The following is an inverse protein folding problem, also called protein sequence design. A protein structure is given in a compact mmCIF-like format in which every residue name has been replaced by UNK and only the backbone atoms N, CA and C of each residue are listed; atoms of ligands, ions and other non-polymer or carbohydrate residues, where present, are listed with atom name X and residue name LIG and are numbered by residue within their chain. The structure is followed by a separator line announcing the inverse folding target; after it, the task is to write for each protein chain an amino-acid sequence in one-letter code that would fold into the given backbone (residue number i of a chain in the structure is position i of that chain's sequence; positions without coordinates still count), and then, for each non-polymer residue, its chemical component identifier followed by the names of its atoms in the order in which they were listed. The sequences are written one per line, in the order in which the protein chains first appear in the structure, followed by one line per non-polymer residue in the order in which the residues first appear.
data_IF_889630524685
#
_entry.id   IF_889630524685
#
_cell.length_a   1.000
_cell.length_b   1.000
_cell.length_c   1.000
_cell.angle_alpha   90.00
_cell.angle_beta   90.00
_cell.angle_gamma   90.00
#
_symmetry.space_group_name_H-M   'P 1'
#
loop_
_entity.id
_entity.type
_entity.pdbx_description
1 polymer ?
#
# COMPACT_ATOMS: atom_id res chain seq x y z
N UNK A 1 33.47 36.76 62.07
CA UNK A 1 33.64 35.66 61.74
C UNK A 1 33.92 36.08 60.11
N UNK A 2 34.48 35.31 59.37
CA UNK A 2 34.33 35.15 58.39
C UNK A 2 35.78 34.59 57.65
N UNK A 3 35.68 33.29 57.50
CA UNK A 3 36.81 32.16 56.84
C UNK A 3 36.22 31.87 55.12
N UNK A 4 36.63 31.18 54.31
CA UNK A 4 38.14 31.35 53.45
C UNK A 4 37.32 31.40 52.63
N UNK A 5 38.00 32.36 51.45
CA UNK A 5 37.85 32.23 49.92
C UNK A 5 38.14 30.92 49.53
N UNK A 6 37.20 30.04 48.71
CA UNK A 6 36.72 29.36 47.76
C UNK A 6 36.00 29.31 46.01
N UNK A 7 37.49 29.24 45.45
CA UNK A 7 37.38 29.42 44.11
C UNK A 7 36.32 29.12 43.63
N UNK A 8 35.84 29.21 42.71
CA UNK A 8 34.82 27.86 41.80
C UNK A 8 35.55 27.96 40.56
N UNK A 9 36.12 26.33 40.50
CA UNK A 9 36.34 25.67 39.11
C UNK A 9 35.55 26.31 37.42
N UNK A 10 36.77 26.60 36.44
CA UNK A 10 35.95 26.77 35.33
C UNK A 10 35.35 25.83 34.66
N UNK A 11 34.24 26.60 34.38
CA UNK A 11 33.06 26.10 33.65
C UNK A 11 33.21 25.46 32.14
N UNK A 12 33.79 24.26 31.59
CA UNK A 12 33.88 24.44 30.49
C UNK A 12 32.49 24.53 29.33
N UNK A 13 33.17 25.61 28.44
CA UNK A 13 31.91 26.30 27.65
C UNK A 13 31.80 24.99 27.05
N UNK A 14 30.73 24.39 26.98
CA UNK A 14 30.16 23.57 25.70
C UNK A 14 29.99 24.07 24.58
N UNK A 15 30.33 23.12 23.18
CA UNK A 15 30.60 24.05 21.66
C UNK A 15 29.03 23.62 21.74
N UNK A 16 28.50 24.91 20.94
CA UNK A 16 26.62 25.01 20.45
C UNK A 16 26.72 23.93 19.09
N UNK A 17 25.78 22.79 19.58
CA UNK A 17 25.19 21.89 19.02
C UNK A 17 24.18 22.62 17.38
N UNK A 18 24.71 22.01 16.21
CA UNK A 18 24.53 22.48 15.36
C UNK A 18 22.33 22.33 14.95
N UNK A 19 21.63 22.97 14.64
CA UNK A 19 19.97 23.00 14.39
C UNK A 19 19.99 21.71 13.70
N UNK A 20 19.17 20.76 14.33
CA UNK A 20 18.65 20.01 13.84
C UNK A 20 17.85 20.57 12.46
N UNK A 21 18.02 19.77 11.48
CA UNK A 21 17.06 20.19 10.23
C UNK A 21 15.43 20.27 10.72
N UNK A 22 14.92 21.56 10.48
CA UNK A 22 13.81 21.63 10.42
C UNK A 22 12.86 20.59 9.27
N UNK A 23 12.03 19.70 9.49
CA UNK A 23 11.05 19.11 8.88
C UNK A 23 10.22 20.76 8.52
N UNK A 24 10.10 20.86 7.68
CA UNK A 24 9.31 21.76 6.67
C UNK A 24 7.96 21.02 7.19
N UNK A 25 6.66 21.73 7.70
CA UNK A 25 5.42 21.00 8.12
C UNK A 25 5.47 22.00 6.51
N UNK A 26 4.70 20.89 5.78
CA UNK A 26 3.62 20.66 4.75
C UNK A 26 2.44 20.90 4.99
N UNK A 27 1.75 22.20 5.05
CA UNK A 27 -0.09 21.94 4.96
C UNK A 27 -0.06 21.07 4.22
N UNK A 28 -1.56 20.50 4.68
CA UNK A 28 -2.24 19.66 4.26
C UNK A 28 -3.22 19.73 3.39
N UNK A 29 -3.31 19.54 2.07
CA UNK A 29 -4.79 19.68 0.89
C UNK A 29 -5.20 18.14 0.38
N UNK A 30 -6.20 18.07 0.78
CA UNK A 30 -7.28 17.52 -0.47
C UNK A 30 -6.76 17.74 -1.92
N UNK A 31 -6.34 16.83 -2.39
CA UNK A 31 -6.72 16.28 -4.00
C UNK A 31 -6.90 15.43 -3.85
N UNK A 32 -7.88 14.51 -4.68
CA UNK A 32 -7.97 13.43 -5.19
C UNK A 32 -6.64 13.37 -7.10
N UNK A 33 -5.66 13.46 -6.38
CA UNK A 33 -4.95 13.64 -7.59
C UNK A 33 -4.15 11.78 -7.71
N UNK A 34 -3.28 11.54 -9.14
CA UNK A 34 -3.09 10.29 -9.14
C UNK A 34 -2.00 10.31 -8.50
N UNK A 35 -1.79 8.61 -8.28
CA UNK A 35 -0.15 8.95 -7.67
C UNK A 35 0.94 9.43 -8.58
N UNK A 36 0.82 9.11 -9.95
CA UNK A 36 1.56 10.22 -10.81
C UNK A 36 1.34 11.47 -11.11
N UNK A 37 0.46 12.26 -10.63
CA UNK A 37 0.21 13.52 -10.41
C UNK A 37 1.01 14.00 -8.88
N UNK A 38 1.01 13.15 -7.65
CA UNK A 38 1.99 13.24 -6.78
C UNK A 38 3.94 12.83 -6.87
N UNK A 39 4.03 12.24 -7.75
CA UNK A 39 5.24 12.47 -8.12
C UNK A 39 5.61 13.30 -9.23
N UNK A 40 4.46 14.09 -9.85
CA UNK A 40 4.74 15.32 -10.68
C UNK A 40 5.24 16.49 -9.23
N UNK A 41 4.27 16.56 -8.48
CA UNK A 41 4.39 17.58 -7.59
C UNK A 41 5.81 17.38 -6.85
N UNK A 42 5.77 16.00 -6.76
CA UNK A 42 7.19 16.24 -5.94
C UNK A 42 8.31 16.64 -6.59
N UNK A 43 8.65 16.11 -7.68
CA UNK A 43 9.48 16.21 -8.76
C UNK A 43 9.44 18.29 -8.71
N UNK A 44 8.75 18.74 -9.09
CA UNK A 44 8.70 20.18 -9.18
C UNK A 44 8.65 20.70 -7.84
N UNK A 45 8.29 19.90 -6.48
CA UNK A 45 8.52 21.01 -5.22
C UNK A 45 10.42 20.61 -4.94
N UNK A 46 11.02 19.57 -5.35
CA UNK A 46 12.19 19.78 -4.94
C UNK A 46 13.40 20.87 -5.21
N UNK A 47 12.68 21.29 -6.76
CA UNK A 47 13.63 22.30 -7.29
C UNK A 47 14.99 22.36 -8.08
N UNK A 48 15.04 21.43 -7.45
CA UNK A 48 16.70 20.91 -7.83
C UNK A 48 17.35 19.73 -8.03
N UNK A 49 18.50 19.02 -8.19
CA UNK A 49 19.08 18.26 -8.68
C UNK A 49 18.05 16.83 -8.27
N UNK A 50 17.81 16.40 -7.34
CA UNK A 50 16.69 15.32 -7.09
C UNK A 50 15.86 15.40 -7.50
N UNK A 51 15.29 16.56 -7.98
CA UNK A 51 13.73 16.60 -8.66
C UNK A 51 14.47 15.78 -10.03
N UNK A 52 15.45 16.74 -10.79
CA UNK A 52 15.97 16.06 -12.20
C UNK A 52 16.15 14.40 -11.90
N UNK A 53 16.93 13.98 -11.09
CA UNK A 53 17.44 12.69 -10.92
C UNK A 53 15.97 11.56 -10.40
N UNK A 54 15.34 11.82 -9.83
CA UNK A 54 13.78 11.56 -9.92
C UNK A 54 13.13 11.49 -11.06
N UNK A 55 12.81 12.36 -11.60
CA UNK A 55 12.57 12.14 -12.94
C UNK A 55 13.14 11.28 -14.16
N UNK A 56 14.18 11.82 -14.13
CA UNK A 56 15.11 10.59 -14.93
C UNK A 56 14.96 9.36 -14.49
N UNK A 57 15.03 9.09 -13.36
CA UNK A 57 14.87 7.30 -12.76
C UNK A 57 13.29 7.16 -13.22
N UNK A 58 11.89 8.14 -12.75
CA UNK A 58 10.70 7.59 -13.52
C UNK A 58 10.60 7.36 -14.85
N UNK A 59 11.34 8.50 -15.93
CA UNK A 59 11.31 7.93 -17.08
C UNK A 59 12.16 6.84 -17.68
N UNK A 60 12.96 6.04 -17.23
CA UNK A 60 13.82 4.85 -17.40
C UNK A 60 12.83 3.83 -16.35
N UNK A 61 11.54 4.17 -15.88
CA UNK A 61 11.36 2.86 -14.92
C UNK A 61 10.03 2.61 -15.83
N UNK A 62 9.16 3.47 -16.36
CA UNK A 62 8.55 3.69 -17.25
C UNK A 62 8.67 3.24 -18.72
N UNK A 63 9.83 3.14 -19.39
CA UNK A 63 10.52 2.69 -20.39
C UNK A 63 10.91 1.16 -20.36
N UNK A 64 11.47 0.87 -19.29
CA UNK A 64 11.50 -0.71 -18.80
C UNK A 64 10.33 -0.92 -19.30
N UNK A 65 9.38 -0.98 -18.52
CA UNK A 65 8.13 -1.35 -18.60
C UNK A 65 6.58 -0.57 -18.63
N UNK A 66 6.06 -0.51 -20.04
CA UNK A 66 5.11 0.77 -19.39
C UNK A 66 3.47 -0.02 -18.73
N UNK A 67 4.15 -1.27 -18.35
CA UNK A 67 2.51 -1.26 -17.25
C UNK A 67 2.88 -1.40 -16.41
N UNK A 68 4.19 -0.54 -15.92
CA UNK A 68 4.35 -0.34 -14.39
C UNK A 68 3.71 0.57 -14.24
N UNK A 69 3.22 -0.08 -12.68
CA UNK A 69 2.11 0.82 -11.75
C UNK A 69 3.02 1.89 -11.17
N UNK A 70 1.99 2.77 -11.13
CA UNK A 70 2.93 4.06 -10.49
C UNK A 70 1.74 3.86 -9.00
N UNK A 71 2.68 4.20 -7.94
CA UNK A 71 1.71 3.82 -6.66
C UNK A 71 2.48 5.39 -5.74
N UNK A 72 1.91 5.86 -4.58
CA UNK A 72 2.72 7.09 -3.72
C UNK A 72 2.28 6.11 -2.06
N UNK A 73 3.02 5.51 -1.45
CA UNK A 73 3.34 4.47 -0.63
C UNK A 73 4.44 5.26 0.81
N UNK A 74 3.77 5.69 1.64
CA UNK A 74 4.87 5.71 2.57
C UNK A 74 5.33 7.37 2.66
N UNK A 75 4.64 8.36 1.87
CA UNK A 75 5.11 9.43 1.68
C UNK A 75 6.29 9.63 0.38
N UNK A 76 6.66 8.24 -0.33
CA UNK A 76 7.65 8.25 -1.24
C UNK A 76 6.88 7.93 -2.80
N UNK A 77 7.51 7.84 -4.03
CA UNK A 77 7.04 7.05 -4.89
C UNK A 77 7.39 5.83 -4.74
N UNK A 78 6.44 5.15 -5.20
CA UNK A 78 6.86 3.28 -6.02
C UNK A 78 6.25 2.95 -6.59
N UNK A 79 7.29 2.12 -7.30
CA UNK A 79 6.84 1.11 -8.34
C UNK A 79 6.48 -0.31 -8.54
N UNK A 80 5.62 -0.78 -8.98
CA UNK A 80 5.22 -1.95 -9.08
C UNK A 80 4.64 -2.84 -10.18
N UNK A 81 4.90 -3.67 -10.01
CA UNK A 81 4.80 -4.84 -11.45
C UNK A 81 4.29 -6.13 -10.87
N UNK A 82 3.40 -6.98 -10.37
CA UNK A 82 3.09 -8.18 -9.53
C UNK A 82 3.86 -8.01 -7.84
N UNK A 83 3.81 -7.42 -7.30
CA UNK A 83 4.66 -6.80 -6.45
C UNK A 83 5.57 -5.55 -6.42
N UNK A 84 5.91 -5.10 -5.48
CA UNK A 84 6.65 -3.83 -4.98
C UNK A 84 8.08 -4.07 -6.08
N UNK A 85 8.60 -3.13 -6.80
CA UNK A 85 9.54 -3.08 -7.77
C UNK A 85 10.82 -2.81 -7.03
N UNK A 86 10.55 -1.12 -6.97
CA UNK A 86 11.48 -0.23 -6.05
C UNK A 86 10.55 1.04 -5.47
N UNK A 87 11.25 1.74 -4.31
CA UNK A 87 11.18 2.83 -4.37
C UNK A 87 11.43 4.03 -4.91
N UNK A 88 11.28 5.26 -4.73
CA UNK A 88 12.09 6.62 -5.21
C UNK A 88 11.96 7.71 -4.08
N UNK A 89 12.68 6.99 -3.14
CA UNK A 89 12.90 8.02 -1.92
C UNK A 89 14.01 9.25 -2.36
N UNK A 90 13.53 10.45 -1.39
CA UNK A 90 14.87 11.71 -1.56
C UNK A 90 15.20 12.21 -0.47
N UNK A 91 16.36 12.06 -0.79
CA UNK A 91 17.20 13.05 0.86
C UNK A 91 17.97 13.61 0.98
N UNK A 92 18.73 14.47 1.63
CA UNK A 92 19.50 15.93 1.84
C UNK A 92 20.59 15.65 0.32
N UNK A 93 21.12 14.33 0.63
CA UNK A 93 22.22 14.10 -0.27
C UNK A 93 22.37 13.09 -1.38
N UNK A 94 21.04 12.23 -1.13
CA UNK A 94 20.75 11.11 -1.98
C UNK A 94 19.33 11.05 -2.67
N UNK A 95 19.17 10.54 -4.00
CA UNK A 95 18.03 10.24 -4.52
C UNK A 95 18.30 8.24 -4.16
N UNK A 96 17.40 7.73 -3.60
CA UNK A 96 17.62 6.13 -3.29
C UNK A 96 16.50 5.47 -3.63
N UNK A 97 16.90 4.44 -4.40
CA UNK A 97 15.94 3.51 -5.04
C UNK A 97 16.09 2.47 -4.12
N UNK A 98 14.78 1.93 -3.55
CA UNK A 98 15.36 0.25 -2.56
C UNK A 98 14.81 -0.34 -3.68
N UNK A 99 15.70 -1.27 -3.81
CA UNK A 99 15.05 -2.59 -4.44
C UNK A 99 13.82 -3.83 -3.52
N UNK A 100 12.90 -4.11 -3.48
CA UNK A 100 11.95 -4.80 -2.46
C UNK A 100 12.79 -6.04 -2.44
N UNK A 101 13.00 -7.06 -3.52
CA UNK A 101 13.93 -8.32 -3.58
C UNK A 101 15.42 -8.44 -4.17
N UNK A 102 15.80 -6.84 -3.65
CA UNK A 102 17.35 -6.59 -4.62
C UNK A 102 18.19 -7.45 -4.49
N UNK A 103 18.33 -8.38 -3.20
CA UNK A 103 19.38 -8.74 -2.69
C UNK A 103 19.60 -10.38 -3.92
N UNK A 104 18.30 -10.77 -4.18
CA UNK A 104 18.39 -11.52 -5.32
C UNK A 104 18.74 -11.41 -6.65
N UNK A 105 18.49 -10.21 -7.44
CA UNK A 105 18.57 -9.55 -8.87
C UNK A 105 20.23 -9.28 -9.28
N UNK A 106 20.34 -10.34 -10.29
CA UNK A 106 21.61 -10.13 -11.10
C UNK A 106 22.18 -8.21 -11.23
N UNK A 107 23.21 -8.03 -10.98
CA UNK A 107 24.16 -6.99 -11.04
C UNK A 107 25.06 -6.81 -11.67
N UNK A 108 25.04 -7.14 -12.78
CA UNK A 108 26.78 -7.16 -13.97
C UNK A 108 27.11 -5.48 -13.37
N UNK A 109 26.45 -5.04 -13.34
CA UNK A 109 26.85 -3.48 -13.64
C UNK A 109 27.05 -3.01 -12.69
N UNK A 110 26.92 -3.52 -11.43
CA UNK A 110 27.24 -2.99 -9.96
C UNK A 110 26.18 -1.42 -9.82
N UNK A 111 25.17 -1.83 -10.13
CA UNK A 111 24.55 -0.44 -10.11
C UNK A 111 24.24 -0.24 -8.64
N UNK A 112 24.01 -1.42 -7.33
CA UNK A 112 23.76 -1.53 -5.79
C UNK A 112 25.13 -0.78 -5.45
N UNK A 113 24.93 0.46 -4.97
CA UNK A 113 25.89 0.73 -3.67
C UNK A 113 25.51 1.08 -2.43
N UNK A 114 24.12 0.80 -2.30
CA UNK A 114 23.51 1.10 -0.71
C UNK A 114 23.42 -0.02 -0.35
N UNK A 115 23.03 -0.36 0.85
CA UNK A 115 22.26 -1.75 1.42
C UNK A 115 22.56 -2.78 1.29
N UNK A 116 23.65 -3.54 1.08
CA UNK A 116 24.25 -4.60 0.16
C UNK A 116 24.30 -5.62 0.87
N UNK A 117 24.84 -5.83 2.09
CA UNK A 117 24.69 -7.02 3.42
C UNK A 117 22.90 -7.28 3.60
N UNK A 118 21.81 -6.87 2.75
CA UNK A 118 20.70 -6.73 3.36
C UNK A 118 20.05 -8.56 2.66
N UNK A 119 19.72 -9.17 3.41
CA UNK A 119 19.03 -10.47 3.14
C UNK A 119 18.10 -10.97 2.04
N UNK A 120 17.27 -9.34 1.85
CA UNK A 120 16.07 -8.89 1.06
C UNK A 120 16.21 -8.20 0.03
N UNK A 121 16.55 -6.96 0.38
CA UNK A 121 16.88 -5.44 -0.38
C UNK A 121 18.04 -4.82 -0.77
N UNK A 122 18.14 -4.49 -1.80
CA UNK A 122 19.35 -3.60 -2.00
C UNK A 122 19.37 -2.50 -2.64
N UNK A 123 19.57 -1.23 -2.28
CA UNK A 123 19.43 0.27 -2.96
C UNK A 123 20.66 1.15 -3.65
N UNK A 124 20.07 1.48 -4.53
CA UNK A 124 20.81 2.41 -5.50
C UNK A 124 20.48 3.96 -4.81
N UNK A 125 21.60 4.58 -4.01
CA UNK A 125 22.36 5.87 -3.27
C UNK A 125 22.45 6.70 -5.19
N UNK A 126 21.42 7.50 -5.60
CA UNK A 126 22.42 8.44 -6.59
C UNK A 126 22.35 9.74 -6.08
N UNK A 127 23.74 10.24 -6.27
CA UNK A 127 24.39 11.69 -5.79
C UNK A 127 23.68 12.76 -6.92
N UNK A 128 23.93 14.41 -6.50
CA UNK A 128 24.50 15.18 -7.10
C UNK A 128 25.70 14.99 -8.17
N UNK A 129 25.31 15.10 -9.19
CA UNK A 129 26.11 14.85 -10.63
C UNK A 129 26.67 13.27 -11.40
N UNK A 130 25.76 12.08 -10.48
CA UNK A 130 25.96 10.85 -10.59
C UNK A 130 25.19 10.55 -12.17
N UNK A 131 26.38 9.89 -12.81
CA UNK A 131 25.17 9.25 -14.28
C UNK A 131 24.77 7.84 -13.49
N UNK A 132 23.25 7.68 -14.20
CA UNK A 132 23.07 6.49 -14.24
C UNK A 132 23.05 5.88 -15.08
N UNK A 133 23.56 4.81 -15.75
CA UNK A 133 23.97 3.83 -17.06
C UNK A 133 22.04 3.31 -16.87
N UNK A 134 21.61 4.20 -18.35
CA UNK A 134 20.30 3.58 -18.45
C UNK A 134 19.60 2.31 -18.71
N UNK A 135 20.96 1.72 -19.57
CA UNK A 135 20.22 0.42 -20.59
C UNK A 135 20.31 -0.85 -18.92
N UNK A 136 21.45 -0.48 -18.28
CA UNK A 136 21.76 -1.38 -17.00
C UNK A 136 20.60 -0.89 -16.20
N UNK A 137 20.28 0.13 -15.80
CA UNK A 137 19.49 0.31 -14.79
C UNK A 137 17.97 -0.42 -15.12
N UNK A 138 17.06 0.05 -16.25
CA UNK A 138 16.20 -0.52 -17.14
C UNK A 138 15.92 -2.14 -17.29
N UNK A 139 17.58 -3.10 -17.41
CA UNK A 139 17.82 -4.51 -16.85
C UNK A 139 17.77 -5.00 -15.77
N UNK A 140 17.76 -4.57 -14.76
CA UNK A 140 17.73 -4.37 -13.06
C UNK A 140 16.55 -4.09 -13.07
N UNK A 141 15.50 -3.74 -13.33
CA UNK A 141 13.79 -3.22 -13.43
C UNK A 141 13.14 -4.21 -13.53
N UNK A 142 13.43 -4.91 -15.01
CA UNK A 142 13.29 -6.11 -15.56
C UNK A 142 13.02 -7.75 -14.79
N UNK A 143 14.88 -7.24 -14.41
CA UNK A 143 14.78 -8.40 -13.68
C UNK A 143 14.20 -8.55 -11.88
N UNK A 144 13.76 -7.22 -11.67
CA UNK A 144 12.99 -6.68 -10.33
C UNK A 144 11.69 -7.39 -10.49
N UNK A 145 11.03 -7.10 -11.84
CA UNK A 145 9.54 -7.36 -12.51
C UNK A 145 9.41 -9.10 -12.91
N UNK A 146 10.44 -9.44 -13.09
CA UNK A 146 10.55 -11.31 -13.31
C UNK A 146 11.12 -12.11 -12.10
N UNK A 147 11.46 -11.43 -10.49
CA UNK A 147 11.32 -12.19 -9.62
C UNK A 147 10.52 -11.98 -9.00
N UNK A 148 9.20 -10.94 -9.33
CA UNK A 148 8.08 -11.11 -8.68
C UNK A 148 7.39 -12.03 -9.28
N UNK A 149 7.49 -12.41 -10.58
CA UNK A 149 6.47 -13.34 -10.99
C UNK A 149 7.06 -14.49 -10.78
N UNK A 150 8.38 -14.98 -10.07
CA UNK A 150 8.82 -16.42 -9.93
C UNK A 150 8.21 -17.09 -8.90
N UNK A 151 8.07 -16.84 -8.06
CA UNK A 151 7.17 -17.51 -6.82
C UNK A 151 5.57 -17.73 -7.43
N UNK A 152 5.00 -17.24 -8.66
CA UNK A 152 3.57 -17.32 -8.97
C UNK A 152 3.59 -18.19 -10.39
N UNK A 153 4.54 -18.09 -11.10
CA UNK A 153 5.22 -19.36 -11.93
C UNK A 153 5.64 -20.69 -11.26
N UNK A 154 6.45 -20.57 -10.24
CA UNK A 154 6.42 -21.91 -9.86
C UNK A 154 5.59 -22.18 -8.65
N UNK A 155 4.38 -21.88 -8.11
CA UNK A 155 3.25 -22.67 -7.95
C UNK A 155 2.61 -22.72 -9.25
N UNK A 156 2.31 -22.55 -10.17
CA UNK A 156 1.58 -22.77 -10.91
C UNK A 156 2.28 -24.18 -12.02
N UNK A 157 3.48 -24.26 -12.39
CA UNK A 157 4.62 -25.22 -12.76
C UNK A 157 4.17 -26.24 -12.23
N UNK A 158 4.34 -26.11 -10.51
CA UNK A 158 4.12 -27.14 -9.43
C UNK A 158 2.45 -28.58 -9.28
N UNK A 159 1.96 -27.82 -9.90
CA UNK A 159 0.58 -28.33 -9.97
C UNK A 159 -0.23 -27.96 -8.60
N UNK A 160 0.62 -27.09 -7.59
CA UNK A 160 0.14 -26.93 -6.17
C UNK A 160 -0.42 -25.56 -6.55
N UNK A 161 -1.56 -26.07 -6.75
CA UNK A 161 -2.18 -24.20 -6.51
C UNK A 161 -2.68 -24.71 -4.95
N UNK A 162 -2.13 -24.60 -3.96
CA UNK A 162 -1.90 -24.87 -2.68
C UNK A 162 -2.90 -24.36 -2.45
N UNK A 163 -4.76 -25.03 -2.14
CA UNK A 163 -5.59 -24.72 -1.48
C UNK A 163 -5.78 -23.91 -0.28
N UNK A 164 -5.82 -22.53 -0.59
CA UNK A 164 -5.44 -22.08 1.07
C UNK A 164 -6.25 -22.70 2.04
N UNK A 165 -5.17 -22.84 2.89
CA UNK A 165 -5.81 -23.17 4.52
C UNK A 165 -6.83 -22.18 4.43
N UNK A 166 -8.33 -23.36 5.41
CA UNK A 166 -9.43 -22.69 6.10
C UNK A 166 -8.83 -22.56 7.56
N UNK A 167 -9.30 -21.35 8.00
CA UNK A 167 -9.11 -21.06 9.33
C UNK A 167 -10.74 -20.94 9.77
N UNK A 168 -10.47 -21.02 11.30
CA UNK A 168 -11.62 -20.96 11.66
C UNK A 168 -13.51 -20.52 11.28
N UNK A 169 -14.18 -21.00 11.27
CA UNK A 169 -15.33 -19.99 10.47
C UNK A 169 -15.67 -20.75 8.98
N UNK A 170 -14.33 -21.34 8.42
CA UNK A 170 -13.98 -21.70 6.78
C UNK A 170 -13.72 -20.59 5.94
N UNK A 171 -13.05 -19.32 7.05
CA UNK A 171 -12.30 -17.97 6.10
C UNK A 171 -10.98 -18.85 5.57
N UNK A 172 -10.87 -18.39 4.42
CA UNK A 172 -9.45 -18.88 3.57
C UNK A 172 -8.39 -17.67 4.05
N UNK A 173 -7.07 -18.74 4.45
CA UNK A 173 -6.12 -17.76 4.34
C UNK A 173 -5.12 -17.37 3.90
N UNK A 174 -5.37 -16.32 3.46
CA UNK A 174 -4.84 -14.92 2.03
C UNK A 174 -3.91 -14.90 2.48
N UNK A 175 -2.83 -14.69 2.12
CA UNK A 175 -1.63 -13.62 1.87
C UNK A 175 -2.40 -12.29 1.88
N UNK A 176 -1.80 -11.50 3.01
CA UNK A 176 -1.98 -9.78 2.41
C UNK A 176 -1.36 -9.43 1.10
N UNK A 177 -2.24 -8.55 0.39
CA UNK A 177 -1.57 -8.31 -1.04
C UNK A 177 -2.89 -7.17 -1.16
N UNK A 178 -2.39 -6.27 -2.21
CA UNK A 178 -2.72 -5.66 -3.23
C UNK A 178 -3.65 -5.99 -4.50
N UNK A 179 -4.41 -5.67 -4.82
CA UNK A 179 -5.25 -5.34 -6.43
C UNK A 179 -6.43 -6.88 -6.49
N UNK A 180 -6.53 -7.06 -7.76
CA UNK A 180 -7.58 -7.99 -7.90
C UNK A 180 -7.39 -9.83 -7.42
N UNK A 181 -5.80 -10.15 -7.58
CA UNK A 181 -5.42 -11.03 -7.38
C UNK A 181 -5.64 -11.49 -6.25
N UNK A 182 -5.40 -11.12 -5.59
CA UNK A 182 -5.31 -11.97 -3.74
C UNK A 182 -6.91 -11.87 -3.30
N UNK A 183 -7.90 -10.80 -4.04
CA UNK A 183 -9.37 -11.18 -3.88
C UNK A 183 -9.60 -12.38 -4.71
N UNK A 184 -9.33 -12.50 -5.47
CA UNK A 184 -9.81 -13.84 -6.67
C UNK A 184 -9.11 -15.09 -5.53
N UNK A 185 -8.42 -15.01 -5.30
CA UNK A 185 -7.53 -16.02 -4.94
C UNK A 185 -8.99 -16.49 -3.62
N UNK A 186 -9.20 -15.46 -2.61
CA UNK A 186 -9.78 -15.79 -1.67
C UNK A 186 -11.41 -16.33 -1.94
N UNK A 187 -12.26 -15.80 -3.36
CA UNK A 187 -13.09 -16.17 -3.43
C UNK A 187 -13.12 -18.13 -3.89
N UNK A 188 -11.86 -18.07 -4.73
CA UNK A 188 -11.84 -19.35 -5.35
C UNK A 188 -11.52 -20.41 -4.12
N UNK A 189 -11.39 -19.89 -3.16
CA UNK A 189 -10.50 -20.84 -2.01
C UNK A 189 -11.91 -21.08 -1.14
N UNK A 190 -13.12 -20.05 -1.35
CA UNK A 190 -14.72 -20.48 -0.77
C UNK A 190 -15.72 -21.72 -1.52
N UNK A 191 -16.35 -22.68 -0.63
CA UNK A 191 -16.92 -23.32 -1.21
C UNK A 191 -18.14 -23.13 -0.88
N UNK A 192 -19.26 -23.98 -1.56
CA UNK A 192 -20.72 -23.97 -1.39
C UNK A 192 -21.15 -22.43 -1.68
N UNK A 193 -22.29 -22.24 -0.63
CA UNK A 193 -23.30 -20.90 -0.55
C UNK A 193 -22.66 -19.61 -0.22
N UNK A 194 -20.89 -20.09 0.62
CA UNK A 194 -20.38 -18.75 0.75
C UNK A 194 -19.43 -18.51 -0.79
N UNK A 195 -18.96 -18.98 -1.26
CA UNK A 195 -18.83 -18.63 -2.40
C UNK A 195 -19.54 -17.79 -3.32
N UNK A 196 -20.61 -18.44 -3.27
CA UNK A 196 -21.82 -17.72 -4.32
C UNK A 196 -22.49 -16.30 -3.77
N UNK A 197 -22.28 -16.25 -2.46
CA UNK A 197 -22.59 -14.90 -1.72
C UNK A 197 -21.58 -14.06 -1.76
N UNK A 198 -20.24 -13.94 -1.94
CA UNK A 198 -18.94 -13.78 -1.68
C UNK A 198 -18.64 -13.13 -3.69
N UNK A 199 -19.13 -13.94 -4.44
CA UNK A 199 -18.98 -13.47 -5.53
C UNK A 199 -19.59 -12.43 -6.01
N UNK A 200 -21.18 -12.60 -5.59
CA UNK A 200 -22.28 -11.82 -5.83
C UNK A 200 -21.96 -10.39 -5.14
N UNK A 201 -21.35 -10.36 -3.72
CA UNK A 201 -20.97 -9.01 -3.79
C UNK A 201 -19.91 -8.45 -3.98
N UNK A 202 -19.31 -9.43 -4.84
CA UNK A 202 -17.71 -8.60 -5.38
C UNK A 202 -18.17 -8.16 -6.88
N UNK A 203 -19.03 -8.63 -7.50
CA UNK A 203 -19.67 -8.09 -8.70
C UNK A 203 -20.73 -7.16 -8.18
N UNK A 204 -21.44 -7.09 -7.21
CA UNK A 204 -22.20 -5.54 -6.86
C UNK A 204 -21.01 -4.55 -6.90
N UNK A 205 -20.02 -4.48 -6.15
CA UNK A 205 -19.12 -3.99 -5.60
C UNK A 205 -18.01 -3.40 -6.71
N UNK A 206 -17.85 -4.30 -7.62
CA UNK A 206 -17.48 -3.49 -8.88
C UNK A 206 -18.31 -2.88 -10.16
N UNK A 207 -19.75 -3.33 -9.76
CA UNK A 207 -20.64 -2.51 -10.83
C UNK A 207 -21.03 -1.10 -9.97
N UNK A 208 -21.44 -0.75 -9.02
CA UNK A 208 -21.47 -0.04 -7.96
C UNK A 208 -20.12 1.24 -7.94
N UNK A 209 -18.77 0.94 -7.91
CA UNK A 209 -17.77 1.22 -8.33
C UNK A 209 -16.57 1.08 -9.18
N UNK A 210 -17.07 1.54 -10.26
CA UNK A 210 -16.15 1.25 -11.69
C UNK A 210 -14.73 1.69 -10.54
N UNK A 211 -13.37 0.46 -11.28
CA UNK A 211 -11.98 0.53 -10.51
C UNK A 211 -11.63 0.49 -9.39
N UNK A 212 -13.09 0.30 -8.31
CA UNK A 212 -12.94 -0.07 -7.14
C UNK A 212 -11.49 -0.53 -6.59
N UNK A 213 -10.71 -0.18 -5.70
CA UNK A 213 -9.48 -1.24 -5.22
C UNK A 213 -9.90 -2.01 -4.24
N UNK A 214 -9.07 -2.92 -4.61
CA UNK A 214 -9.25 -4.57 -3.77
C UNK A 214 -8.20 -4.62 -2.83
N UNK A 215 -8.05 -5.42 -2.02
CA UNK A 215 -6.92 -5.72 -1.02
C UNK A 215 -7.41 -7.14 -0.51
N UNK A 216 -6.45 -7.65 0.24
CA UNK A 216 -6.40 -8.85 1.65
C UNK A 216 -6.24 -7.73 2.46
N UNK A 217 -6.59 -8.20 3.58
CA UNK A 217 -6.24 -7.47 4.97
C UNK A 217 -6.67 -8.28 6.43
N UNK A 218 -5.72 -8.80 7.20
CA UNK A 218 -6.41 -10.08 7.91
C UNK A 218 -6.78 -11.01 7.64
N UNK A 219 -6.45 -11.84 6.50
CA UNK A 219 -7.33 -12.60 5.69
C UNK A 219 -8.71 -12.34 5.59
N UNK A 220 -8.76 -11.15 5.01
CA UNK A 220 -10.55 -10.57 4.63
C UNK A 220 -10.29 -9.90 3.65
N UNK A 221 -11.05 -9.59 2.16
CA UNK A 221 -10.88 -8.62 1.34
C UNK A 221 -11.43 -7.49 1.74
N UNK A 222 -11.20 -6.54 1.00
CA UNK A 222 -11.66 -5.40 1.56
C UNK A 222 -11.31 -4.14 0.14
N UNK A 223 -11.99 -3.21 0.24
CA UNK A 223 -12.63 -2.93 -0.64
C UNK A 223 -12.70 -0.77 -0.50
N UNK A 224 -11.72 -0.45 -1.36
CA UNK A 224 -11.67 1.24 -1.47
C UNK A 224 -11.73 1.95 -2.87
N UNK A 225 -11.85 3.22 -2.44
CA UNK A 225 -12.36 4.02 -3.31
C UNK A 225 -11.81 3.85 -5.25
N UNK A 226 -12.13 4.03 -5.96
CA UNK A 226 -11.13 4.11 -7.40
C UNK A 226 -10.41 5.58 -7.52
N UNK A 227 -8.63 5.62 -7.48
CA UNK A 227 -8.32 6.79 -8.32
C UNK A 227 -8.02 7.85 -6.78
N UNK A 228 -7.84 7.21 -5.84
CA UNK A 228 -7.11 7.11 -4.22
C UNK A 228 -5.87 6.77 -4.18
N UNK A 229 -5.09 7.72 -3.51
CA UNK A 229 -3.50 7.21 -3.16
C UNK A 229 -3.90 6.46 -1.66
N UNK A 230 -2.82 5.44 -1.49
CA UNK A 230 -2.20 5.21 -0.04
C UNK A 230 -3.13 6.51 0.97
N UNK A 231 -4.01 6.34 1.36
CA UNK A 231 -5.10 7.43 2.66
C UNK A 231 -5.90 7.56 2.58
N UNK A 232 -6.87 7.47 1.78
CA UNK A 232 -8.18 7.13 1.35
C UNK A 232 -8.90 6.49 2.01
N UNK A 233 -8.26 5.34 2.49
CA UNK A 233 -8.82 4.03 3.68
C UNK A 233 -9.61 3.21 2.57
N UNK A 234 -10.52 2.27 3.62
CA UNK A 234 -11.36 1.12 3.42
C UNK A 234 -13.26 1.59 3.57
N UNK A 235 -14.06 1.21 2.60
CA UNK A 235 -15.38 1.93 2.49
C UNK A 235 -15.87 0.66 3.20
N UNK A 236 -15.41 -0.74 2.65
CA UNK A 236 -15.92 -1.61 3.09
C UNK A 236 -15.26 -3.04 2.95
N UNK A 237 -15.43 -3.62 4.10
CA UNK A 237 -14.93 -5.28 4.25
C UNK A 237 -15.61 -6.25 4.45
N UNK A 238 -15.64 -7.49 3.62
CA UNK A 238 -16.10 -8.84 3.69
C UNK A 238 -15.45 -9.85 4.69
N UNK A 239 -15.77 -10.98 5.57
CA UNK A 239 -15.36 -11.50 6.61
C UNK A 239 -16.28 -13.08 6.67
N UNK A 240 -15.76 -14.18 6.29
CA UNK A 240 -16.97 -15.13 6.20
C UNK A 240 -16.40 -15.66 7.66
N UNK A 241 -17.99 -16.17 8.49
CA UNK A 241 -18.31 -16.98 9.48
C UNK A 241 -18.99 -18.65 8.87
N UNK A 242 -18.98 -19.18 10.03
CA UNK A 242 -19.64 -20.62 9.73
C UNK A 242 -21.43 -20.88 9.17
N UNK A 243 -21.42 -19.68 9.85
CA UNK A 243 -23.15 -19.42 9.37
C UNK A 243 -23.93 -18.27 8.79
N UNK A 244 -22.85 -17.35 8.69
CA UNK A 244 -22.83 -16.15 7.61
C UNK A 244 -21.91 -15.40 6.69
N UNK A 245 -21.79 -14.62 6.31
CA UNK A 245 -21.17 -13.77 5.73
C UNK A 245 -20.83 -12.20 5.68
N UNK A 246 -20.29 -11.52 6.96
CA UNK A 246 -20.30 -10.13 7.15
C UNK A 246 -19.82 -9.28 6.07
N UNK A 247 -20.88 -8.56 5.58
CA UNK A 247 -20.38 -7.20 5.17
C UNK A 247 -20.23 -5.86 6.18
N UNK A 248 -19.14 -5.22 6.21
CA UNK A 248 -19.10 -4.62 7.43
C UNK A 248 -18.40 -3.51 6.49
N UNK A 249 -19.49 -2.07 6.76
CA UNK A 249 -19.50 -0.56 6.27
C UNK A 249 -18.39 0.05 7.52
N UNK A 250 -17.52 0.85 7.11
CA UNK A 250 -16.46 1.23 8.35
C UNK A 250 -16.98 2.51 8.97
N UNK A 251 -17.93 3.25 7.75
CA UNK A 251 -18.64 4.36 8.17
C UNK A 251 -19.84 4.07 7.83
N UNK A 252 -20.48 3.02 8.71
CA UNK A 252 -22.43 2.17 8.22
C UNK A 252 -23.29 2.96 9.19
N UNK A 253 -22.84 3.94 10.21
CA UNK A 253 -24.16 5.21 10.83
C UNK A 253 -24.21 5.86 9.51
N UNK A 254 -23.77 6.18 8.19
CA UNK A 254 -24.19 7.53 7.64
C UNK A 254 -24.45 6.78 6.70
N UNK A 255 -24.81 5.68 6.73
CA UNK A 255 -25.68 5.16 5.39
C UNK A 255 -27.22 4.91 5.47
N UNK A 256 -27.93 5.32 4.72
CA UNK A 256 -29.46 5.12 4.49
C UNK A 256 -30.21 3.84 3.92
N UNK A 257 -30.81 3.63 4.20
CA UNK A 257 -31.35 3.20 5.43
C UNK A 257 -30.18 2.52 6.17
N UNK A 258 -30.05 2.35 7.87
CA UNK A 258 -29.28 2.00 8.38
C UNK A 258 -28.85 0.93 8.69
N UNK A 259 -27.39 -0.20 8.27
CA UNK A 259 -27.58 -1.60 8.27
C UNK A 259 -27.88 -1.59 9.53
N UNK A 260 -28.53 -2.70 9.89
CA UNK A 260 -28.81 -3.01 11.11
C UNK A 260 -27.97 -3.57 12.57
N UNK A 261 -26.62 -4.19 11.76
CA UNK A 261 -25.54 -4.38 12.54
C UNK A 261 -24.72 -3.39 13.53
N UNK A 262 -24.60 -3.37 14.18
CA UNK A 262 -24.11 -2.68 14.92
C UNK A 262 -24.10 -2.67 16.56
N UNK A 263 -22.54 -2.52 17.41
CA UNK A 263 -22.73 -1.86 18.44
C UNK A 263 -21.90 -0.54 18.81
N UNK A 264 -22.12 -0.52 20.39
CA UNK A 264 -21.46 0.75 21.02
C UNK A 264 -19.97 0.94 20.59
N UNK A 265 -19.43 -0.29 20.97
CA UNK A 265 -18.23 -0.68 20.50
C UNK A 265 -17.35 -0.75 19.03
N UNK A 266 -18.38 -0.38 18.26
CA UNK A 266 -18.12 -0.52 16.48
C UNK A 266 -18.16 0.82 16.15
N UNK A 267 -18.40 1.88 17.39
CA UNK A 267 -18.41 3.27 16.67
C UNK A 267 -19.56 3.32 15.59
N UNK A 268 -19.06 3.93 14.27
CA UNK A 268 -19.09 3.84 13.15
C UNK A 268 -19.84 2.86 12.25
N UNK A 269 -18.74 1.85 12.51
CA UNK A 269 -19.20 0.42 11.88
C UNK A 269 -20.71 0.07 11.66
N UNK A 270 -21.31 -0.57 10.46
CA UNK A 270 -22.01 -1.49 10.71
C UNK A 270 -22.30 -2.06 9.96
N UNK A 271 -22.59 -3.17 9.84
CA UNK A 271 -22.68 -4.34 8.93
C UNK A 271 -24.02 -5.16 8.44
N UNK A 272 -24.22 -5.78 7.88
CA UNK A 272 -25.24 -6.64 7.91
C UNK A 272 -24.60 -8.45 7.24
N UNK A 273 -25.23 -9.62 8.12
CA UNK A 273 -24.85 -10.46 7.66
C UNK A 273 -25.64 -11.23 6.57
N UNK A 274 -25.41 -12.04 5.66
CA UNK A 274 -25.69 -12.53 4.53
C UNK A 274 -25.84 -14.03 5.12
N UNK A 275 -26.84 -14.92 4.79
CA UNK A 275 -26.81 -16.31 5.18
C UNK A 275 -27.00 -17.42 3.86
N UNK A 276 -27.16 -18.13 4.25
CA UNK A 276 -27.44 -19.50 3.17
C UNK A 276 -29.08 -19.51 3.04
N UNK A 277 -29.16 -19.37 1.67
CA UNK A 277 -31.21 -19.20 1.49
C UNK A 277 -31.56 -18.23 2.25
N UNK A 278 -31.46 -17.18 2.69
CA UNK A 278 -31.81 -15.77 2.73
C UNK A 278 -31.80 -14.95 1.78
N UNK A 279 -32.55 -14.29 1.11
CA UNK A 279 -33.23 -13.32 -0.07
C UNK A 279 -31.89 -12.10 0.16
N UNK A 280 -31.13 -11.71 -0.90
CA UNK A 280 -30.09 -10.63 -0.72
C UNK A 280 -30.71 -9.68 -1.95
N UNK A 281 -31.38 -8.50 -1.03
CA UNK A 281 -31.34 -7.26 -1.51
C UNK A 281 -30.44 -6.36 -3.00
N UNK A 282 -30.38 -6.86 -3.48
CA UNK A 282 -29.03 -6.39 -4.17
C UNK A 282 -29.18 -5.22 -4.50
N UNK A 283 -30.59 -4.23 -5.15
CA UNK A 283 -30.37 -3.26 -4.62
C UNK A 283 -30.44 -1.98 -3.36
N UNK A 284 -30.72 -2.17 -2.56
CA UNK A 284 -30.34 -1.76 -1.23
C UNK A 284 -28.49 -2.30 -0.85
N UNK A 285 -28.04 -3.49 -1.39
CA UNK A 285 -27.02 -3.68 -1.21
C UNK A 285 -25.82 -2.43 -2.02
N UNK A 286 -26.33 -2.33 -3.69
CA UNK A 286 -25.41 -1.67 -4.42
C UNK A 286 -25.61 -0.23 -3.81
N UNK A 287 -26.71 -0.28 -3.61
CA UNK A 287 -27.43 2.22 -2.76
C UNK A 287 -26.19 1.83 -1.21
N UNK A 288 -25.81 0.77 -0.52
CA UNK A 288 -25.17 0.80 0.22
C UNK A 288 -23.61 0.98 -0.03
N UNK A 289 -23.44 0.23 -0.93
CA UNK A 289 -22.02 0.06 -1.78
C UNK A 289 -21.36 1.64 -1.85
N UNK A 290 -22.41 1.80 -2.97
CA UNK A 290 -22.46 3.28 -3.83
C UNK A 290 -22.20 4.65 -2.50
N UNK A 291 -23.32 4.65 -1.28
CA UNK A 291 -23.24 5.43 -0.36
C UNK A 291 -21.85 5.46 0.59
N UNK A 292 -21.25 4.41 0.51
CA UNK A 292 -20.03 3.89 1.17
C UNK A 292 -19.07 4.77 0.42
N UNK A 293 -18.90 4.42 -0.66
CA UNK A 293 -17.79 5.03 -1.24
C UNK A 293 -17.33 6.34 -1.67
N UNK A 294 -18.65 7.15 -1.23
CA UNK A 294 -19.01 8.38 -1.43
C UNK A 294 -18.38 8.87 -0.11
N UNK A 295 -18.17 8.22 1.03
CA UNK A 295 -17.26 8.58 1.83
C UNK A 295 -16.27 8.94 2.61
N UNK A 296 -15.15 8.95 3.43
CA UNK A 296 -14.01 9.03 3.72
C UNK A 296 -13.84 7.55 4.08
N UNK A 297 -13.15 6.26 3.66
CA UNK A 297 -12.59 5.99 3.93
C UNK A 297 -11.64 5.58 5.33
N UNK A 298 -12.43 4.37 6.10
CA UNK A 298 -11.50 3.97 7.47
C UNK A 298 -9.95 3.31 6.59
N UNK A 299 -9.15 4.01 7.29
CA UNK A 299 -6.70 3.60 7.77
C UNK A 299 -6.93 3.29 8.72
N UNK A 300 -6.22 1.60 8.84
CA UNK A 300 -5.62 1.75 10.27
C UNK A 300 -4.88 1.93 11.02
N UNK A 301 -4.16 2.72 10.41
CA UNK A 301 -2.83 3.92 10.52
C UNK A 301 -2.73 4.89 10.82
N UNK A 302 -4.49 5.76 10.59
CA UNK A 302 -4.83 7.25 10.36
C UNK A 302 -5.22 7.32 12.17
N UNK A 303 -4.52 7.99 12.87
CA UNK A 303 -5.01 8.47 14.36
C UNK A 303 -6.34 9.13 14.17
N UNK A 304 -7.63 9.06 14.43
CA UNK A 304 -8.70 9.82 14.69
C UNK A 304 -8.51 10.90 15.58
#
# INVERSE_FOLDING_TARGET
MQSPRNSPRASSRAKPTPPRAQRARAASPTDGSSAAQRIDQRIRELGDWRGAALERVRALIQRADPAMAEEWKWNVPVWSHDGIVCTGEVYAKVVKLTFARGAGLPDPSHLFNSSLEGKTRRAIDLREGDGLDARAFQALVKAAIAANRRPAEAAARSGRARTPKLLSGSNPQIAKGDGDAPVREYVEALAGWKRAIVERVDALVVRGVPGVRKAVRWNSPFYGRAGGIEGEGWFLALHVFTRYVKLSFFRGAALRPLPPGGTEKSKDARWIDLREGAPIDEQQLLAWVKQAAALPGWDPGRKA
#
